data_IF_537677211322
#
_entry.id   IF_537677211322
#
_cell.length_a   1.000
_cell.length_b   1.000
_cell.length_c   1.000
_cell.angle_alpha   90.00
_cell.angle_beta   90.00
_cell.angle_gamma   90.00
#
_symmetry.space_group_name_H-M   'P 1'
#
loop_
_entity.id
_entity.type
_entity.pdbx_description
1 polymer ?
#
# COMPACT_ATOMS: atom_id res chain seq x y z
N UNK A 1 -13.16 -17.57 27.92
CA UNK A 1 -12.04 -17.95 28.65
C UNK A 1 -11.20 -17.59 28.58
N UNK A 2 -10.83 -17.34 30.06
CA UNK A 2 -9.69 -16.38 30.94
C UNK A 2 -8.90 -18.06 31.48
N UNK A 3 -7.72 -18.05 30.62
CA UNK A 3 -6.69 -18.71 30.78
C UNK A 3 -5.93 -18.69 32.24
N UNK A 4 -6.14 -18.62 33.01
CA UNK A 4 -5.56 -18.09 34.35
C UNK A 4 -4.21 -19.05 35.09
N UNK A 5 -3.50 -19.77 33.87
CA UNK A 5 -2.37 -20.13 34.60
C UNK A 5 -1.25 -19.21 33.50
N UNK A 6 -0.33 -18.95 34.74
CA UNK A 6 1.20 -18.27 34.02
C UNK A 6 1.89 -19.27 33.88
N UNK A 7 1.99 -20.75 33.44
CA UNK A 7 2.62 -22.01 33.31
C UNK A 7 2.12 -22.12 31.75
N UNK A 8 1.01 -21.73 31.39
CA UNK A 8 1.18 -22.07 30.12
C UNK A 8 1.58 -21.41 28.95
N UNK A 9 2.68 -22.12 28.15
CA UNK A 9 3.40 -21.95 27.33
C UNK A 9 3.19 -22.01 25.88
N UNK A 10 2.49 -22.66 25.39
CA UNK A 10 1.85 -23.43 24.19
C UNK A 10 0.77 -23.45 23.60
N UNK A 11 0.20 -22.96 22.58
CA UNK A 11 -1.20 -23.43 22.43
C UNK A 11 -1.10 -23.94 21.33
N UNK A 12 -1.54 -25.65 21.02
CA UNK A 12 -1.40 -26.31 19.63
C UNK A 12 -2.42 -25.98 18.59
N UNK A 13 -2.40 -26.41 17.77
CA UNK A 13 -3.64 -26.59 16.48
C UNK A 13 -4.64 -26.96 17.04
N UNK A 14 -5.92 -26.31 16.84
CA UNK A 14 -6.74 -26.76 17.09
C UNK A 14 -7.20 -26.74 18.65
N UNK A 15 -6.81 -26.24 19.35
CA UNK A 15 -7.01 -26.47 20.82
C UNK A 15 -8.24 -25.79 21.07
N UNK A 16 -8.77 -24.76 20.82
CA UNK A 16 -9.95 -24.68 20.73
C UNK A 16 -11.04 -24.31 19.84
N UNK A 17 -10.68 -25.74 18.56
CA UNK A 17 -11.46 -26.05 17.81
C UNK A 17 -13.15 -25.85 17.99
N UNK A 18 -13.61 -25.34 17.05
CA UNK A 18 -15.37 -25.80 17.23
C UNK A 18 -16.00 -25.13 17.94
N UNK A 19 -15.16 -24.33 19.22
CA UNK A 19 -15.86 -23.56 20.52
C UNK A 19 -16.69 -22.27 20.28
N UNK A 20 -17.78 -22.54 19.75
CA UNK A 20 -18.92 -21.55 18.58
C UNK A 20 -19.82 -20.80 20.03
N UNK A 21 -19.88 -20.78 21.08
CA UNK A 21 -20.08 -20.01 22.17
C UNK A 21 -18.91 -19.02 23.01
N UNK A 22 -17.52 -19.40 22.52
CA UNK A 22 -16.96 -18.49 22.64
C UNK A 22 -16.12 -17.24 22.25
N UNK A 23 -16.60 -16.34 22.91
CA UNK A 23 -16.51 -14.87 22.52
C UNK A 23 -14.98 -14.05 22.62
N UNK A 24 -14.36 -14.30 23.45
CA UNK A 24 -13.19 -13.77 23.67
C UNK A 24 -12.18 -14.78 24.18
N UNK A 25 -10.91 -14.35 23.93
CA UNK A 25 -9.94 -15.40 24.92
C UNK A 25 -9.09 -14.77 24.80
N UNK A 26 -8.11 -14.78 26.18
CA UNK A 26 -6.58 -14.09 26.70
C UNK A 26 -5.64 -15.08 26.53
N UNK A 27 -4.82 -14.54 26.18
CA UNK A 27 -3.62 -15.36 25.95
C UNK A 27 -2.30 -15.31 27.02
N UNK A 28 -2.26 -16.01 28.30
CA UNK A 28 -1.53 -15.92 29.42
C UNK A 28 0.16 -15.02 28.90
N UNK A 29 0.98 -14.30 29.90
CA UNK A 29 2.11 -14.23 30.13
C UNK A 29 3.20 -14.99 29.38
N UNK A 30 3.22 -16.11 29.57
CA UNK A 30 4.05 -16.85 29.20
C UNK A 30 4.26 -17.76 27.90
N UNK A 31 3.26 -17.38 27.07
CA UNK A 31 3.16 -18.42 25.83
C UNK A 31 3.96 -17.49 24.77
N UNK A 32 4.60 -18.36 24.55
CA UNK A 32 5.89 -18.33 23.18
C UNK A 32 5.25 -19.06 21.90
N UNK A 33 4.24 -19.78 22.20
CA UNK A 33 3.73 -20.50 20.84
C UNK A 33 2.48 -20.53 20.85
N UNK A 34 1.76 -20.43 19.44
CA UNK A 34 0.51 -20.29 19.51
C UNK A 34 0.20 -20.54 18.03
N UNK A 35 -0.58 -21.80 17.45
CA UNK A 35 -0.74 -22.08 16.30
C UNK A 35 -1.94 -20.93 15.39
N UNK A 36 -1.86 -20.60 14.43
CA UNK A 36 -3.03 -19.94 13.57
C UNK A 36 -4.45 -20.34 13.85
N UNK A 37 -4.14 -21.77 13.44
CA UNK A 37 -5.63 -22.54 13.69
C UNK A 37 -6.03 -22.55 15.28
N UNK A 38 -5.38 -22.73 16.27
CA UNK A 38 -5.62 -22.25 17.65
C UNK A 38 -7.42 -22.24 18.21
N UNK A 39 -7.94 -21.23 17.22
CA UNK A 39 -9.28 -21.02 17.68
C UNK A 39 -9.98 -20.94 16.18
N UNK A 40 -9.59 -21.94 15.33
CA UNK A 40 -10.43 -22.43 14.17
C UNK A 40 -11.90 -22.94 14.34
N UNK A 41 -13.06 -22.18 13.35
CA UNK A 41 -14.21 -22.53 13.73
C UNK A 41 -15.08 -22.04 14.98
N UNK A 42 -14.24 -21.05 15.46
CA UNK A 42 -14.44 -20.22 16.73
C UNK A 42 -15.62 -19.06 16.36
N UNK A 43 -16.49 -19.62 15.71
CA UNK A 43 -17.63 -18.10 14.69
C UNK A 43 -18.44 -16.77 15.54
N UNK A 44 -18.39 -16.86 16.88
CA UNK A 44 -18.59 -15.93 17.89
C UNK A 44 -17.12 -15.55 18.42
N UNK A 45 -15.95 -15.78 18.17
CA UNK A 45 -14.51 -15.03 19.00
C UNK A 45 -14.82 -13.98 18.54
N UNK A 46 -15.31 -12.80 18.89
CA UNK A 46 -14.81 -11.54 18.42
C UNK A 46 -13.99 -10.68 18.54
N UNK A 47 -12.91 -11.10 19.98
CA UNK A 47 -11.77 -10.36 20.41
C UNK A 47 -10.72 -11.39 20.89
N UNK A 48 -9.31 -11.48 20.47
CA UNK A 48 -8.50 -11.71 21.20
C UNK A 48 -7.40 -10.88 21.89
N UNK A 49 -7.26 -11.38 23.10
CA UNK A 49 -6.28 -10.58 23.92
C UNK A 49 -5.08 -11.12 24.41
N UNK A 50 -4.28 -10.49 24.88
CA UNK A 50 -3.25 -10.76 25.15
C UNK A 50 -2.44 -10.36 26.81
N UNK A 51 -1.73 -10.59 27.53
CA UNK A 51 -1.13 -10.35 28.81
C UNK A 51 0.13 -9.07 28.59
N UNK A 52 -0.51 -8.37 29.08
CA UNK A 52 0.92 -7.00 28.67
C UNK A 52 1.87 -7.50 29.16
N UNK A 53 2.08 -8.27 29.95
CA UNK A 53 3.64 -8.73 30.00
C UNK A 53 4.48 -10.18 29.30
N UNK A 54 3.21 -10.41 28.20
CA UNK A 54 3.85 -11.60 27.36
C UNK A 54 4.88 -10.79 26.20
N UNK A 55 5.77 -11.05 26.07
CA UNK A 55 7.25 -11.01 25.43
C UNK A 55 6.79 -11.53 23.76
N UNK A 56 5.93 -12.03 23.48
CA UNK A 56 5.99 -12.96 22.28
C UNK A 56 4.48 -12.43 21.42
N UNK A 57 3.84 -12.07 21.81
CA UNK A 57 2.49 -11.76 21.06
C UNK A 57 2.03 -10.12 21.86
N UNK A 58 1.34 -10.03 21.16
CA UNK A 58 0.29 -8.69 21.63
C UNK A 58 -1.02 -8.83 20.57
N UNK A 59 -2.03 -8.07 21.69
CA UNK A 59 -3.47 -7.63 20.90
C UNK A 59 -3.50 -6.65 20.54
N UNK A 60 -4.21 -6.01 19.33
CA UNK A 60 -4.40 -4.39 18.88
C UNK A 60 -5.38 -4.83 17.93
N UNK A 61 -6.85 -3.87 18.62
CA UNK A 61 -8.30 -4.05 18.65
C UNK A 61 -8.83 -5.35 18.23
N UNK A 62 -8.32 -6.44 19.45
CA UNK A 62 -8.87 -7.65 19.55
C UNK A 62 -8.16 -8.54 18.46
N UNK A 63 -7.26 -8.50 17.32
CA UNK A 63 -6.92 -9.39 16.86
C UNK A 63 -5.39 -9.52 17.23
N UNK A 64 -4.31 -10.71 16.97
CA UNK A 64 -3.62 -11.26 17.61
C UNK A 64 -2.30 -11.01 16.37
N UNK A 65 -1.03 -10.42 17.30
CA UNK A 65 0.32 -9.66 16.67
C UNK A 65 1.33 -10.51 16.92
N UNK A 66 2.56 -10.62 16.81
CA UNK A 66 3.78 -10.43 17.52
C UNK A 66 3.64 -9.95 18.26
N UNK A 67 4.65 -9.63 19.19
CA UNK A 67 4.80 -8.26 20.36
C UNK A 67 5.71 -7.01 19.88
N UNK A 68 5.84 -6.80 18.19
CA UNK A 68 5.97 -5.75 17.92
C UNK A 68 4.95 -5.29 16.84
N UNK A 69 3.96 -6.14 16.55
CA UNK A 69 2.81 -5.55 16.09
C UNK A 69 3.54 -5.42 14.36
N UNK A 70 4.69 -6.21 14.43
CA UNK A 70 4.70 -6.49 12.43
C UNK A 70 4.45 -7.30 11.75
N UNK A 71 3.71 -8.64 12.66
CA UNK A 71 3.29 -9.68 12.16
C UNK A 71 1.68 -10.26 12.23
N UNK A 72 1.12 -9.64 11.83
CA UNK A 72 -0.83 -10.32 12.38
C UNK A 72 -0.65 -11.79 11.76
N UNK A 73 -1.08 -12.66 13.22
CA UNK A 73 -0.63 -13.92 13.16
C UNK A 73 -2.51 -14.42 13.23
N UNK A 74 -3.62 -14.14 13.63
CA UNK A 74 -4.53 -13.90 13.71
C UNK A 74 -5.70 -13.18 13.71
N UNK A 75 -6.83 -12.61 12.96
CA UNK A 75 -8.20 -12.20 13.42
C UNK A 75 -8.96 -13.75 13.77
N UNK A 76 -9.94 -12.96 14.88
CA UNK A 76 -10.96 -13.63 15.12
C UNK A 76 -12.16 -14.18 14.25
N UNK A 77 -12.72 -15.16 13.92
CA UNK A 77 -13.77 -15.50 13.28
C UNK A 77 -15.26 -14.67 13.40
N UNK A 78 -15.23 -14.22 14.27
CA UNK A 78 -16.72 -13.30 14.75
C UNK A 78 -16.11 -11.90 14.87
N UNK A 79 -14.88 -11.61 14.09
CA UNK A 79 -14.73 -9.90 14.55
C UNK A 79 -15.78 -9.32 14.14
N UNK A 80 -16.40 -8.23 14.75
CA UNK A 80 -17.45 -7.22 14.19
C UNK A 80 -16.80 -6.32 14.93
N UNK A 81 -15.77 -5.51 15.71
CA UNK A 81 -15.10 -4.59 15.97
C UNK A 81 -15.26 -3.62 15.42
N UNK A 82 -14.72 -3.71 13.99
CA UNK A 82 -14.54 -2.82 12.82
C UNK A 82 -15.13 -3.67 11.89
N UNK A 83 -15.91 -3.28 10.91
CA UNK A 83 -15.47 -3.65 9.77
C UNK A 83 -14.91 -3.08 8.63
N UNK A 84 -14.36 -1.91 8.70
CA UNK A 84 -13.44 -1.21 7.91
C UNK A 84 -11.92 -1.67 8.52
N UNK A 85 -11.29 -2.38 7.87
CA UNK A 85 -9.55 -2.45 8.66
C UNK A 85 -8.59 -1.09 7.96
N UNK A 86 -8.40 -0.12 8.82
CA UNK A 86 -7.59 1.16 7.99
C UNK A 86 -6.70 1.09 8.67
N UNK A 87 -5.67 2.31 8.84
CA UNK A 87 -4.66 2.67 9.29
C UNK A 87 -4.85 3.71 10.93
N UNK A 88 -6.66 3.30 10.99
CA UNK A 88 -6.98 3.73 12.27
C UNK A 88 -7.09 2.12 13.27
N UNK A 89 -6.93 1.39 12.50
CA UNK A 89 -7.54 -0.20 12.92
C UNK A 89 -6.61 -1.05 13.20
N UNK A 90 -5.65 -0.92 11.96
CA UNK A 90 -4.08 -1.89 11.50
C UNK A 90 -3.27 -1.25 11.98
N UNK A 91 -1.95 -1.90 12.87
CA UNK A 91 -0.90 -1.07 13.16
C UNK A 91 0.08 -0.99 12.39
N UNK A 92 0.64 0.32 12.46
CA UNK A 92 1.30 1.03 11.32
C UNK A 92 2.59 0.38 10.66
N UNK A 93 2.92 -0.44 12.31
CA UNK A 93 4.50 -1.24 11.79
C UNK A 93 4.46 -2.41 11.23
N UNK A 94 2.61 -2.86 10.90
CA UNK A 94 2.11 -4.23 10.30
C UNK A 94 3.46 -4.42 8.92
N UNK A 95 4.01 -5.51 8.37
CA UNK A 95 5.32 -6.16 8.01
C UNK A 95 4.47 -6.95 6.99
N UNK A 96 3.87 -7.97 7.79
CA UNK A 96 3.86 -9.38 7.32
C UNK A 96 1.85 -9.83 8.01
N UNK A 97 1.68 -10.62 6.61
CA UNK A 97 0.12 -11.02 7.59
C UNK A 97 0.21 -12.86 7.03
N UNK A 98 0.01 -12.92 8.25
CA UNK A 98 0.44 -15.16 8.50
C UNK A 98 -0.59 -15.41 7.90
N UNK A 99 -0.28 -16.47 7.53
CA UNK A 99 -1.29 -18.06 6.71
C UNK A 99 -2.30 -17.99 7.66
N UNK A 100 -3.63 -18.07 6.58
CA UNK A 100 -4.98 -17.62 7.19
C UNK A 100 -5.48 -17.29 8.13
N UNK A 101 -4.57 -16.01 8.18
CA UNK A 101 -4.58 -14.64 9.26
C UNK A 101 -6.14 -14.23 9.38
N UNK A 102 -6.69 -14.03 8.42
CA UNK A 102 -8.36 -14.07 8.21
C UNK A 102 -9.33 -14.85 7.56
N UNK A 103 -9.06 -16.31 7.83
CA UNK A 103 -10.07 -16.95 7.65
C UNK A 103 -10.99 -16.96 7.84
N UNK A 104 -12.49 -17.55 7.12
CA UNK A 104 -13.59 -16.92 7.53
C UNK A 104 -14.14 -15.57 8.40
N UNK A 105 -13.13 -14.57 8.68
CA UNK A 105 -13.40 -13.33 8.75
C UNK A 105 -14.91 -12.81 8.01
N UNK A 106 -15.99 -13.76 7.82
CA UNK A 106 -17.02 -12.74 7.19
C UNK A 106 -17.41 -11.31 7.27
N UNK A 107 -17.12 -10.72 8.45
CA UNK A 107 -18.27 -9.39 8.94
C UNK A 107 -17.09 -8.48 8.95
N UNK A 108 -15.43 -8.48 8.69
CA UNK A 108 -14.64 -7.67 7.71
C UNK A 108 -15.25 -7.64 6.24
N UNK A 109 -15.35 -6.05 5.55
CA UNK A 109 -15.60 -5.88 4.41
C UNK A 109 -14.63 -5.05 3.84
N UNK A 110 -14.01 -4.24 4.10
CA UNK A 110 -12.98 -3.43 3.60
C UNK A 110 -11.40 -3.64 4.62
N UNK A 111 -10.60 -3.47 3.83
CA UNK A 111 -9.57 -3.48 4.31
C UNK A 111 -8.44 -3.33 3.23
N UNK A 112 -7.84 -2.10 4.36
CA UNK A 112 -6.92 -0.98 3.29
C UNK A 112 -5.51 -0.80 4.10
N UNK A 113 -4.36 -1.57 3.95
CA UNK A 113 -2.89 -2.16 4.57
C UNK A 113 -2.61 -0.60 4.41
N UNK A 114 -1.62 -0.17 5.59
CA UNK A 114 -0.59 0.58 5.72
C UNK A 114 0.34 0.23 5.03
N UNK A 115 1.10 0.97 4.55
CA UNK A 115 2.60 0.87 3.63
C UNK A 115 3.33 0.58 4.57
N UNK A 116 4.39 -0.51 3.64
CA UNK A 116 5.22 -1.33 4.38
C UNK A 116 4.84 -3.03 4.63
N UNK A 117 3.70 -3.16 4.29
CA UNK A 117 3.24 -4.03 4.23
C UNK A 117 3.72 -5.06 3.01
N UNK A 118 4.63 -6.28 2.87
CA UNK A 118 5.15 -6.62 2.21
C UNK A 118 4.30 -7.84 1.56
N UNK A 119 3.76 -8.84 2.54
CA UNK A 119 3.59 -10.22 2.00
C UNK A 119 2.46 -10.78 3.14
N UNK A 120 1.73 -11.77 2.09
CA UNK A 120 0.39 -12.45 2.82
C UNK A 120 1.02 -13.63 2.99
N UNK A 121 0.30 -14.49 4.06
CA UNK A 121 0.47 -15.91 3.85
C UNK A 121 -0.04 -16.45 3.20
N UNK A 122 -0.34 -17.94 3.03
CA UNK A 122 -1.34 -19.22 2.46
C UNK A 122 -2.64 -18.81 2.97
N UNK A 123 -3.43 -18.75 1.99
CA UNK A 123 -5.18 -18.78 2.64
C UNK A 123 -5.08 -17.60 3.36
N UNK A 124 -4.89 -16.40 3.16
CA UNK A 124 -5.00 -15.29 4.48
C UNK A 124 -6.53 -14.66 4.40
N UNK A 125 -6.81 -15.05 2.93
CA UNK A 125 -8.70 -14.04 2.95
C UNK A 125 -9.52 -15.57 2.67
N UNK A 126 -8.79 -16.41 2.78
CA UNK A 126 -9.83 -17.72 2.14
C UNK A 126 -11.22 -17.53 3.21
N UNK A 127 -12.06 -17.85 3.03
CA UNK A 127 -13.26 -17.44 2.85
C UNK A 127 -14.04 -16.64 3.58
N UNK A 128 -13.59 -15.64 3.05
CA UNK A 128 -14.01 -13.99 3.61
C UNK A 128 -14.93 -13.81 2.60
N UNK A 129 -16.30 -14.38 2.95
CA UNK A 129 -16.94 -13.81 2.01
C UNK A 129 -18.10 -12.94 2.62
N UNK A 130 -17.38 -12.09 3.24
CA UNK A 130 -18.00 -10.64 3.45
C UNK A 130 -17.00 -9.60 3.30
N UNK A 131 -15.85 -10.08 2.91
CA UNK A 131 -14.60 -8.94 2.62
C UNK A 131 -15.21 -8.50 0.81
N UNK A 132 -15.61 -7.23 0.47
CA UNK A 132 -16.26 -6.38 -0.90
C UNK A 132 -14.62 -5.67 -1.54
N UNK A 133 -13.88 -5.20 -0.39
CA UNK A 133 -12.98 -4.15 -1.14
C UNK A 133 -11.38 -4.97 -0.23
N UNK A 134 -10.78 -4.41 -1.13
CA UNK A 134 -9.29 -4.87 -0.69
C UNK A 134 -7.90 -4.19 -1.22
N UNK A 135 -7.12 -3.24 -0.46
CA UNK A 135 -6.36 -2.11 -1.03
C UNK A 135 -5.28 -2.89 -0.85
N UNK A 136 -3.88 -3.22 -1.96
CA UNK A 136 -2.45 -3.98 -1.38
C UNK A 136 -1.75 -2.16 -1.58
N UNK A 137 -0.74 -2.02 -0.70
CA UNK A 137 0.17 -0.92 -0.68
C UNK A 137 0.87 -1.12 -1.68
N UNK A 138 1.91 -0.01 -2.12
CA UNK A 138 3.47 -0.13 -2.78
C UNK A 138 3.80 -0.84 -2.71
N UNK A 139 4.41 -1.21 -1.37
CA UNK A 139 5.19 -2.05 -0.48
C UNK A 139 4.98 -3.92 -0.91
N UNK A 140 3.82 -3.58 -1.57
CA UNK A 140 3.47 -5.18 -1.18
C UNK A 140 3.82 -5.96 -2.24
N UNK A 141 4.37 -7.27 -2.37
CA UNK A 141 5.22 -8.00 -3.60
C UNK A 141 4.57 -9.00 -3.58
N UNK A 142 3.64 -9.63 -2.81
CA UNK A 142 2.74 -10.77 -3.19
C UNK A 142 2.36 -11.72 -1.97
N UNK A 143 1.59 -12.41 -2.17
CA UNK A 143 0.72 -13.47 -1.09
C UNK A 143 0.90 -14.38 -1.56
N UNK A 144 0.39 -15.67 0.06
CA UNK A 144 0.32 -17.07 -0.42
C UNK A 144 -0.69 -17.48 -1.40
N UNK A 145 -0.52 -18.82 -2.02
CA UNK A 145 -1.61 -19.82 -2.43
C UNK A 145 -2.68 -20.21 -1.80
N UNK A 146 -3.83 -19.77 -2.70
CA UNK A 146 -5.32 -19.79 -2.46
C UNK A 146 -5.94 -19.00 -1.53
N UNK A 147 -5.04 -17.78 -1.22
CA UNK A 147 -5.60 -16.40 -0.54
C UNK A 147 -6.93 -15.98 -0.49
N UNK A 148 -7.49 -16.08 -1.86
CA UNK A 148 -8.79 -15.71 -1.90
C UNK A 148 -9.86 -16.40 -2.80
N UNK A 149 -9.41 -17.80 -1.98
CA UNK A 149 -10.86 -19.23 -2.36
C UNK A 149 -11.74 -18.60 -1.55
N UNK A 150 -12.73 -18.75 -1.74
CA UNK A 150 -13.98 -18.89 -1.18
C UNK A 150 -14.42 -17.20 -0.54
N UNK A 151 -13.34 -16.30 -1.45
CA UNK A 151 -13.98 -14.78 -0.67
C UNK A 151 -15.15 -14.20 -2.27
N UNK A 152 -16.09 -14.61 -1.73
CA UNK A 152 -16.87 -14.54 -3.13
C UNK A 152 -17.49 -12.89 -3.27
N UNK A 153 -17.89 -12.39 -1.98
CA UNK A 153 -17.60 -11.13 -2.33
C UNK A 153 -16.92 -9.93 -2.61
N UNK A 154 -15.52 -10.47 -3.38
CA UNK A 154 -14.15 -9.39 -3.08
C UNK A 154 -14.65 -8.74 -4.54
N UNK A 155 -14.80 -7.82 -4.67
CA UNK A 155 -15.41 -6.76 -5.82
C UNK A 155 -14.79 -5.70 -6.43
N UNK A 156 -13.79 -4.77 -5.89
CA UNK A 156 -13.05 -4.03 -5.54
C UNK A 156 -11.31 -4.63 -5.06
N UNK A 157 -10.15 -4.38 -6.23
CA UNK A 157 -9.36 -4.54 -5.79
C UNK A 157 -8.27 -3.28 -6.07
N UNK A 158 -7.66 -2.86 -5.29
CA UNK A 158 -6.72 -1.83 -5.57
C UNK A 158 -5.13 -2.25 -4.89
N UNK A 159 -4.65 -2.27 -6.38
CA UNK A 159 -3.27 -2.92 -6.47
C UNK A 159 -2.01 -1.50 -6.75
N UNK A 160 -1.66 -0.75 -5.60
CA UNK A 160 -1.10 0.49 -5.48
C UNK A 160 0.61 -0.03 -5.74
N UNK A 161 1.18 -0.74 -6.81
CA UNK A 161 2.22 -0.77 -7.05
C UNK A 161 2.39 0.04 -8.49
N UNK A 162 3.61 0.44 -8.88
CA UNK A 162 4.45 1.25 -9.82
C UNK A 162 4.42 -0.17 -11.03
N UNK A 163 4.53 -1.33 -10.47
CA UNK A 163 5.24 -2.12 -11.92
C UNK A 163 4.23 -4.08 -10.92
N UNK A 164 2.96 -4.05 -11.40
CA UNK A 164 2.44 -5.24 -11.13
C UNK A 164 3.25 -6.43 -11.74
N UNK A 165 4.09 -6.32 -12.47
CA UNK A 165 4.60 -7.72 -13.03
C UNK A 165 5.30 -7.96 -11.99
N UNK A 166 6.09 -7.30 -10.64
CA UNK A 166 6.56 -8.11 -9.88
C UNK A 166 6.32 -8.51 -8.93
N UNK A 167 4.90 -8.79 -8.95
CA UNK A 167 3.67 -9.76 -8.12
C UNK A 167 4.15 -10.69 -8.88
N UNK A 168 4.52 -12.15 -7.85
CA UNK A 168 4.52 -13.53 -8.28
C UNK A 168 3.51 -14.48 -8.35
N UNK A 169 2.27 -13.34 -9.02
CA UNK A 169 0.82 -13.85 -9.05
C UNK A 169 0.48 -14.29 -10.25
N UNK A 170 1.80 -13.67 -11.60
CA UNK A 170 1.66 -14.05 -12.77
C UNK A 170 1.67 -15.56 -12.65
N UNK A 171 1.98 -16.29 -11.81
CA UNK A 171 1.79 -18.04 -12.52
C UNK A 171 0.30 -18.64 -11.52
N UNK A 172 -0.59 -17.73 -11.23
CA UNK A 172 -1.82 -18.32 -10.26
C UNK A 172 -3.23 -17.66 -11.29
N UNK A 173 -3.55 -17.86 -12.34
CA UNK A 173 -4.23 -17.27 -13.27
C UNK A 173 -5.99 -17.72 -12.11
N UNK A 174 -5.96 -18.84 -11.53
CA UNK A 174 -7.09 -18.95 -10.73
C UNK A 174 -7.35 -18.26 -9.56
N UNK A 175 -6.62 -17.65 -8.85
CA UNK A 175 -6.80 -16.70 -7.18
C UNK A 175 -7.55 -16.33 -7.50
N UNK A 176 -8.96 -16.01 -8.23
CA UNK A 176 -9.44 -14.64 -7.92
C UNK A 176 -10.71 -15.79 -8.40
N UNK A 177 -10.57 -16.53 -8.55
CA UNK A 177 -12.01 -17.40 -9.41
C UNK A 177 -13.18 -17.74 -8.81
N UNK A 178 -12.95 -17.66 -7.48
CA UNK A 178 -14.09 -17.39 -6.51
C UNK A 178 -14.67 -16.13 -6.48
N UNK A 179 -14.02 -15.01 -6.71
CA UNK A 179 -14.30 -13.29 -6.23
C UNK A 179 -15.23 -12.76 -7.26
N UNK A 180 -16.34 -11.86 -7.07
CA UNK A 180 -17.25 -11.31 -8.22
C UNK A 180 -16.43 -10.05 -9.06
N UNK A 181 -15.29 -9.80 -8.66
CA UNK A 181 -13.88 -9.77 -9.81
C UNK A 181 -14.78 -8.34 -10.29
N UNK A 182 -15.15 -7.02 -10.06
CA UNK A 182 -16.03 -6.21 -10.92
C UNK A 182 -14.64 -5.32 -10.79
N UNK A 183 -14.48 -4.48 -10.04
CA UNK A 183 -13.02 -3.11 -10.48
C UNK A 183 -11.73 -3.75 -10.20
N UNK A 184 -10.65 -3.78 -10.97
CA UNK A 184 -9.65 -4.42 -10.46
C UNK A 184 -8.58 -2.48 -11.03
N UNK A 185 -7.81 -1.90 -9.58
CA UNK A 185 -7.52 -0.46 -9.87
C UNK A 185 -5.95 -0.74 -9.41
N UNK A 186 -5.57 -0.17 -10.53
CA UNK A 186 -4.01 0.01 -10.04
C UNK A 186 -3.12 1.19 -10.61
N UNK A 187 -2.28 1.01 -9.60
CA UNK A 187 -0.95 2.01 -9.48
C UNK A 187 -0.29 2.63 -10.40
N UNK A 188 0.24 1.63 -11.61
CA UNK A 188 1.16 1.48 -12.39
C UNK A 188 0.63 1.86 -13.71
N UNK A 189 1.62 1.13 -14.37
CA UNK A 189 1.68 0.88 -15.99
C UNK A 189 1.66 -1.07 -16.19
N UNK A 190 -0.13 -1.12 -16.90
CA UNK A 190 0.17 -2.64 -16.38
C UNK A 190 -0.08 -2.72 -18.03
N UNK A 191 1.33 -3.54 -19.08
CA UNK A 191 0.82 -3.25 -20.48
C UNK A 191 0.21 -3.66 -21.47
N UNK A 192 -0.68 -4.90 -20.32
CA UNK A 192 -1.66 -5.83 -20.67
C UNK A 192 -2.85 -6.18 -20.08
N UNK A 193 -3.84 -6.37 -19.54
CA UNK A 193 -4.53 -6.92 -18.69
C UNK A 193 -4.99 -8.27 -19.01
N UNK A 194 -4.79 -9.10 -19.95
CA UNK A 194 -5.11 -10.05 -20.52
C UNK A 194 -3.90 -11.44 -20.54
N UNK A 195 -3.45 -10.90 -19.15
CA UNK A 195 -2.91 -12.45 -19.14
C UNK A 195 -3.01 -12.54 -17.22
N UNK A 196 -2.67 -13.65 -16.56
CA UNK A 196 -2.83 -14.28 -15.35
C UNK A 196 -3.99 -13.97 -15.02
N UNK A 197 -4.04 -13.78 -13.34
CA UNK A 197 -5.38 -13.71 -12.23
C UNK A 197 -5.79 -12.33 -12.80
N UNK A 198 -5.23 -11.47 -13.40
CA UNK A 198 -5.63 -9.94 -13.64
C UNK A 198 -6.82 -9.98 -14.73
N UNK A 199 -6.87 -10.89 -16.01
CA UNK A 199 -7.85 -11.20 -17.06
C UNK A 199 -9.21 -11.05 -17.11
N UNK A 200 -9.54 -11.54 -15.91
CA UNK A 200 -10.83 -12.12 -15.49
C UNK A 200 -11.65 -10.81 -14.58
N UNK A 201 -11.05 -10.10 -14.63
CA UNK A 201 -11.29 -8.58 -13.98
C UNK A 201 -12.58 -8.02 -15.08
N UNK A 202 -13.90 -7.19 -14.14
CA UNK A 202 -14.59 -7.03 -15.71
C UNK A 202 -14.36 -5.49 -15.86
N UNK A 203 -14.14 -5.04 -14.82
CA UNK A 203 -13.26 -3.70 -15.31
C UNK A 203 -11.72 -3.51 -14.59
N UNK A 204 -11.01 -2.62 -16.03
CA UNK A 204 -9.70 -2.11 -15.30
C UNK A 204 -9.02 -1.06 -15.18
N UNK A 205 -9.14 0.02 -13.63
CA UNK A 205 -9.06 0.84 -14.41
C UNK A 205 -7.52 1.75 -13.90
N UNK A 206 -6.88 2.51 -14.13
CA UNK A 206 -5.69 3.30 -14.11
C UNK A 206 -5.32 4.30 -12.87
N UNK A 207 -6.55 4.39 -11.80
CA UNK A 207 -6.50 5.16 -10.55
C UNK A 207 -6.74 4.71 -9.60
N UNK A 208 -5.55 3.70 -9.17
CA UNK A 208 -5.60 3.19 -7.91
C UNK A 208 -4.11 4.60 -7.15
N UNK A 209 -4.71 5.15 -7.13
CA UNK A 209 -3.83 6.42 -6.53
C UNK A 209 -4.45 7.10 -4.67
N UNK A 210 -3.36 7.04 -4.03
CA UNK A 210 -4.06 7.85 -2.91
C UNK A 210 -5.39 9.09 -2.55
N UNK A 211 -4.67 9.74 -3.78
CA UNK A 211 -5.11 11.79 -3.22
C UNK A 211 -4.69 11.37 -5.59
N UNK A 212 -5.98 12.84 -5.90
CA UNK A 212 -6.65 13.31 -7.08
C UNK A 212 -5.96 14.69 -6.60
N UNK A 213 -5.31 15.31 -7.65
CA UNK A 213 -5.03 17.21 -7.22
C UNK A 213 -5.91 17.79 -7.90
N UNK A 214 -6.49 18.68 -7.90
CA UNK A 214 -7.46 19.48 -8.91
C UNK A 214 -6.70 20.34 -10.09
N UNK A 215 -5.30 19.96 -10.05
CA UNK A 215 -4.93 19.89 -11.64
C UNK A 215 -4.56 18.61 -12.21
N UNK A 216 -4.97 17.55 -11.68
CA UNK A 216 -4.93 16.23 -12.13
C UNK A 216 -3.93 15.28 -11.47
N UNK A 217 -3.31 16.00 -11.11
CA UNK A 217 -2.18 15.42 -10.72
C UNK A 217 -2.32 14.18 -9.43
N UNK A 218 -1.88 12.95 -9.81
CA UNK A 218 -1.68 11.67 -8.98
C UNK A 218 -0.91 11.37 -7.89
N UNK A 219 -1.06 11.06 -6.75
CA UNK A 219 -0.31 10.76 -5.84
C UNK A 219 -0.61 9.60 -4.78
N UNK A 220 0.58 8.74 -4.30
CA UNK A 220 0.48 7.75 -3.80
C UNK A 220 1.38 7.80 -2.56
N UNK A 221 0.80 7.25 -1.40
CA UNK A 221 1.29 7.72 0.22
C UNK A 221 2.54 6.26 -0.22
N UNK A 222 3.71 6.93 0.21
CA UNK A 222 4.92 5.91 0.53
C UNK A 222 5.01 5.77 1.90
N UNK A 223 4.67 6.80 2.89
CA UNK A 223 4.88 6.66 4.13
C UNK A 223 3.50 7.15 4.86
N UNK A 224 2.85 5.95 5.60
CA UNK A 224 1.87 6.63 6.35
C UNK A 224 1.78 6.75 7.77
N UNK A 225 3.28 7.42 8.29
CA UNK A 225 3.79 7.45 9.80
C UNK A 225 4.15 9.06 9.85
N UNK A 226 3.65 9.90 10.86
CA UNK A 226 3.81 11.33 11.44
C UNK A 226 5.32 11.35 11.34
N UNK A 227 5.34 12.52 10.71
CA UNK A 227 7.04 12.47 10.82
C UNK A 227 7.33 13.90 10.46
N UNK A 228 8.43 14.73 10.06
CA UNK A 228 8.94 15.88 10.64
C UNK A 228 9.87 16.54 9.30
N UNK A 229 9.24 17.41 7.80
CA UNK A 229 10.14 17.13 6.74
C UNK A 229 10.20 18.36 6.91
N UNK A 230 11.35 18.88 6.75
CA UNK A 230 11.87 20.42 6.56
C UNK A 230 11.50 21.52 7.72
N UNK A 231 11.72 20.43 9.02
CA UNK A 231 10.43 21.22 10.26
C UNK A 231 8.93 21.62 10.12
N UNK A 232 8.42 21.09 9.32
CA UNK A 232 7.14 20.73 9.31
C UNK A 232 6.52 19.95 9.66
N UNK A 233 5.37 19.15 9.82
CA UNK A 233 4.97 18.00 11.15
C UNK A 233 3.76 17.05 9.54
N UNK A 234 3.88 16.40 9.48
CA UNK A 234 3.35 15.73 8.19
C UNK A 234 2.72 14.42 9.16
N UNK A 235 1.17 13.82 8.72
CA UNK A 235 0.84 12.38 9.10
C UNK A 235 2.31 11.19 7.76
N UNK A 236 2.81 11.73 7.42
CA UNK A 236 3.57 10.70 6.38
C UNK A 236 3.89 11.95 5.17
N UNK A 237 4.94 10.49 4.26
CA UNK A 237 5.07 11.28 2.65
C UNK A 237 4.30 10.94 1.94
N UNK A 238 4.02 11.48 0.71
CA UNK A 238 3.64 11.08 -1.18
C UNK A 238 4.85 11.11 -1.75
N UNK A 239 4.04 10.50 -2.68
CA UNK A 239 5.02 10.25 -3.87
C UNK A 239 4.08 10.88 -4.89
N UNK A 240 4.71 11.97 -6.24
CA UNK A 240 3.67 12.13 -7.62
C UNK A 240 3.76 11.05 -8.46
N UNK A 241 2.91 9.96 -9.00
CA UNK A 241 3.36 8.88 -9.93
C UNK A 241 2.67 9.31 -11.39
N UNK A 242 1.49 9.98 -11.26
CA UNK A 242 1.45 10.50 -12.90
C UNK A 242 0.44 11.83 -12.51
N UNK A 243 0.88 12.46 -14.03
CA UNK A 243 0.63 13.89 -14.23
C UNK A 243 0.01 13.41 -15.84
N UNK A 244 -1.41 14.09 -16.14
CA UNK A 244 -2.16 14.17 -17.30
C UNK A 244 -0.94 15.00 -18.09
N UNK A 245 -0.89 14.16 -19.37
CA UNK A 245 -0.19 14.85 -20.74
C UNK A 245 -0.41 15.99 -21.41
N UNK A 246 -1.89 15.58 -21.56
CA UNK A 246 -2.32 16.30 -22.43
C UNK A 246 -4.10 17.91 -21.85
N UNK A 247 -3.42 18.03 -20.81
CA UNK A 247 -3.91 19.03 -20.09
C UNK A 247 -3.79 20.43 -20.49
N UNK A 248 -3.45 21.20 -21.66
CA UNK A 248 -3.56 21.90 -22.13
C UNK A 248 -2.58 23.37 -21.26
N UNK A 249 -2.00 22.69 -20.10
CA UNK A 249 -1.71 23.86 -19.15
C UNK A 249 -0.27 24.23 -19.81
N UNK A 250 0.24 25.10 -19.72
CA UNK A 250 1.77 26.01 -19.56
C UNK A 250 2.55 25.72 -18.62
N UNK A 251 1.92 25.43 -17.44
CA UNK A 251 2.60 25.36 -15.86
C UNK A 251 2.03 24.18 -15.44
N UNK A 252 2.69 23.10 -14.17
CA UNK A 252 2.64 22.26 -13.68
C UNK A 252 3.61 22.32 -12.25
N UNK A 253 2.86 22.83 -11.41
CA UNK A 253 3.38 22.75 -10.05
C UNK A 253 2.89 21.53 -9.50
N UNK A 254 4.06 20.90 -8.78
CA UNK A 254 3.64 19.48 -7.85
C UNK A 254 3.93 20.64 -6.79
N UNK A 255 2.87 19.88 -5.75
CA UNK A 255 2.22 20.64 -4.26
C UNK A 255 3.63 20.18 -3.39
N UNK A 256 3.69 21.02 -2.45
CA UNK A 256 4.39 20.98 -1.27
C UNK A 256 3.78 19.88 -0.83
N UNK A 257 2.62 19.83 -0.34
CA UNK A 257 1.84 18.06 0.53
C UNK A 257 0.44 18.11 -0.13
N UNK A 258 0.07 16.82 0.02
CA UNK A 258 -1.50 16.67 -0.20
C UNK A 258 -2.76 16.53 1.01
N UNK A 259 -3.64 16.50 1.29
CA UNK A 259 -4.48 16.24 1.95
C UNK A 259 -5.77 15.47 2.35
N UNK A 260 -5.52 14.55 2.85
CA UNK A 260 -6.77 13.27 2.17
C UNK A 260 -7.94 13.48 3.17
N UNK A 261 -8.91 13.30 2.52
CA UNK A 261 -10.27 13.34 3.79
C UNK A 261 -9.85 12.89 4.56
N UNK A 262 -10.61 13.61 5.78
CA UNK A 262 -10.13 13.48 7.26
C UNK A 262 -9.73 14.34 7.71
N UNK A 263 -8.62 15.06 6.95
CA UNK A 263 -7.12 16.18 7.29
C UNK A 263 -5.88 15.59 7.61
N UNK A 264 -5.56 14.80 7.59
CA UNK A 264 -4.28 14.05 7.64
C UNK A 264 -3.54 14.87 5.83
N UNK A 265 -2.31 15.22 6.63
CA UNK A 265 -1.29 15.99 5.74
C UNK A 265 -0.09 15.19 4.89
N UNK A 266 0.05 14.90 3.69
CA UNK A 266 1.50 14.48 3.43
C UNK A 266 2.48 14.99 2.92
N UNK A 267 3.73 15.15 3.46
CA UNK A 267 4.68 16.09 2.44
C UNK A 267 5.01 14.95 1.43
N UNK A 268 4.85 16.09 0.14
CA UNK A 268 5.46 15.30 -1.00
C UNK A 268 7.00 15.27 -1.13
N UNK A 269 7.75 14.22 -1.05
CA UNK A 269 8.73 13.75 -0.81
C UNK A 269 9.24 13.57 -2.00
N UNK A 270 8.58 12.67 -3.31
CA UNK A 270 9.23 11.95 -4.40
C UNK A 270 8.58 12.69 -5.45
N UNK A 271 9.34 12.19 -7.01
CA UNK A 271 8.51 12.43 -8.07
C UNK A 271 8.84 10.61 -8.55
N UNK A 272 8.16 10.35 -8.97
CA UNK A 272 8.23 8.34 -9.63
C UNK A 272 8.39 8.50 -10.88
N UNK A 273 8.58 7.21 -11.03
CA UNK A 273 8.70 6.89 -13.00
C UNK A 273 8.65 7.50 -13.71
N UNK A 274 8.45 7.89 -14.79
CA UNK A 274 7.13 7.97 -16.30
C UNK A 274 6.18 8.85 -15.51
N UNK A 275 6.46 9.67 -14.94
CA UNK A 275 4.85 10.36 -14.44
C UNK A 275 3.80 11.03 -15.40
N UNK A 276 4.25 11.07 -17.05
CA UNK A 276 3.28 11.39 -17.92
C UNK A 276 3.44 10.03 -18.70
N UNK A 277 3.39 9.38 -18.17
CA UNK A 277 3.43 7.94 -19.08
C UNK A 277 4.53 7.46 -20.38
N UNK A 278 4.47 6.22 -20.51
CA UNK A 278 5.69 6.05 -21.53
C UNK A 278 4.89 6.45 -22.78
N UNK A 279 6.08 6.98 -23.72
CA UNK A 279 5.35 7.06 -25.01
C UNK A 279 4.33 8.66 -25.34
N UNK A 280 4.05 8.95 -24.41
CA UNK A 280 3.34 10.45 -23.97
C UNK A 280 3.97 11.48 -23.96
N UNK A 281 4.21 12.79 -24.28
CA UNK A 281 4.69 14.14 -24.48
C UNK A 281 3.61 15.18 -24.08
N UNK A 282 3.94 16.44 -23.07
CA UNK A 282 2.99 17.16 -22.68
C UNK A 282 2.89 18.05 -24.49
N UNK A 283 1.47 18.17 -24.51
CA UNK A 283 0.49 18.55 -25.41
C UNK A 283 1.27 20.32 -25.67
N UNK A 284 1.29 20.85 -25.30
CA UNK A 284 1.86 22.24 -24.96
C UNK A 284 3.38 22.35 -24.37
N UNK A 285 4.62 23.75 -24.50
CA UNK A 285 5.03 23.90 -23.99
C UNK A 285 4.90 24.51 -22.30
N UNK A 286 5.69 23.89 -21.43
CA UNK A 286 5.09 23.90 -20.43
C UNK A 286 6.32 23.97 -19.02
N UNK A 287 6.30 24.91 -18.15
CA UNK A 287 7.16 24.50 -17.04
C UNK A 287 6.71 23.77 -15.69
N UNK A 288 7.99 23.55 -15.51
CA UNK A 288 7.73 22.04 -13.91
C UNK A 288 8.05 23.06 -13.00
N UNK A 289 7.47 23.21 -11.48
CA UNK A 289 7.70 23.25 -10.47
C UNK A 289 7.86 22.44 -10.03
N UNK A 290 8.95 21.92 -8.88
CA UNK A 290 8.90 21.05 -7.85
C UNK A 290 8.41 21.93 -6.41
N UNK A 291 7.68 20.91 -5.58
CA UNK A 291 6.86 21.47 -4.60
C UNK A 291 8.39 20.89 -3.69
N UNK A 292 8.41 22.25 -2.51
CA UNK A 292 9.56 22.32 -1.75
C UNK A 292 10.15 21.11 -0.77
N UNK A 293 9.38 20.32 -0.36
CA UNK A 293 9.41 19.08 0.36
C UNK A 293 9.91 17.85 -0.89
N UNK A 294 9.96 18.35 -2.13
CA UNK A 294 10.24 16.68 -3.27
C UNK A 294 12.32 17.03 -2.72
N UNK A 295 12.32 15.45 -2.70
CA UNK A 295 13.94 15.39 -2.30
C UNK A 295 14.20 14.26 -3.25
N UNK A 296 13.60 13.57 -3.96
CA UNK A 296 13.92 12.53 -5.24
C UNK A 296 13.15 12.77 -6.56
N UNK A 297 14.18 12.80 -7.65
CA UNK A 297 13.22 12.58 -8.73
C UNK A 297 13.66 11.13 -9.45
N UNK A 298 12.39 10.24 -9.76
CA UNK A 298 13.01 8.99 -9.84
C UNK A 298 13.72 8.89 -11.31
N UNK A 299 14.36 7.43 -11.77
CA UNK A 299 14.67 6.95 -12.88
C UNK A 299 13.56 7.73 -13.98
N UNK A 300 14.40 8.05 -14.81
CA UNK A 300 13.68 8.67 -16.69
C UNK A 300 11.90 9.41 -15.74
N UNK A 301 11.86 10.16 -15.06
CA UNK A 301 10.58 10.44 -14.14
C UNK A 301 9.88 11.66 -15.27
N UNK A 302 10.66 12.01 -15.95
CA UNK A 302 10.46 13.10 -17.08
C UNK A 302 11.13 12.36 -18.53
N UNK A 303 11.39 11.54 -18.73
CA UNK A 303 11.88 11.38 -19.89
C UNK A 303 11.20 11.53 -21.09
N UNK A 304 11.70 11.92 -22.36
CA UNK A 304 10.89 12.08 -23.60
C UNK A 304 10.23 13.45 -23.48
N UNK A 305 10.18 14.32 -22.83
CA UNK A 305 9.00 15.48 -22.81
C UNK A 305 9.26 16.55 -23.33
N UNK A 306 9.94 16.73 -24.53
CA UNK A 306 9.77 17.27 -25.90
C UNK A 306 9.25 19.16 -25.87
N UNK A 307 8.31 19.39 -24.71
CA UNK A 307 7.73 19.96 -24.60
C UNK A 307 7.58 21.14 -23.04
N UNK A 308 8.35 20.04 -22.43
CA UNK A 308 9.09 20.87 -20.89
C UNK A 308 9.95 21.47 -21.51
N UNK A 309 10.07 22.59 -21.44
CA UNK A 309 10.69 24.44 -21.74
C UNK A 309 11.17 24.99 -20.29
N UNK A 310 10.91 24.84 -19.03
CA UNK A 310 11.55 25.28 -18.19
C UNK A 310 11.12 24.53 -16.59
N UNK A 311 12.20 24.43 -16.03
CA UNK A 311 12.20 23.98 -14.52
C UNK A 311 12.88 24.53 -13.63
N UNK A 312 11.90 24.85 -12.67
CA UNK A 312 12.16 25.33 -11.23
C UNK A 312 12.20 24.06 -10.21
N UNK A 313 13.62 23.70 -9.48
CA UNK A 313 13.95 23.15 -8.71
C UNK A 313 13.91 23.91 -7.40
N UNK A 314 13.72 22.75 -6.57
CA UNK A 314 13.55 23.41 -4.93
C UNK A 314 14.77 23.09 -4.12
N UNK A 315 14.95 23.80 -3.42
CA UNK A 315 16.31 23.72 -2.47
C UNK A 315 16.88 22.24 -1.36
N UNK A 316 15.64 21.82 -1.75
CA UNK A 316 16.03 20.48 -0.80
C UNK A 316 16.13 19.22 -1.67
N UNK A 317 16.01 19.21 -2.60
CA UNK A 317 16.39 18.44 -3.50
C UNK A 317 17.69 17.74 -3.34
N UNK A 318 17.70 16.11 -3.39
CA UNK A 318 18.84 15.52 -3.27
C UNK A 318 19.35 14.70 -4.34
N UNK A 319 18.68 13.97 -5.15
CA UNK A 319 18.51 12.98 -6.14
C UNK A 319 17.88 13.33 -7.41
N UNK A 320 18.63 13.67 -8.18
CA UNK A 320 17.65 13.23 -9.73
C UNK A 320 18.08 12.03 -10.33
N UNK A 321 17.52 11.00 -10.49
CA UNK A 321 17.60 9.19 -10.75
C UNK A 321 18.51 9.74 -12.84
N UNK A 322 18.63 8.41 -13.21
CA UNK A 322 18.63 8.10 -14.41
C UNK A 322 18.07 8.71 -15.36
N UNK A 323 18.52 9.51 -16.53
CA UNK A 323 17.31 10.34 -17.39
C UNK A 323 16.19 10.84 -17.03
N UNK A 324 16.41 11.78 -15.84
CA UNK A 324 15.44 11.82 -15.15
C UNK A 324 14.30 13.18 -15.58
N UNK A 325 15.55 14.03 -16.77
CA UNK A 325 15.10 14.96 -17.54
C UNK A 325 15.62 14.93 -19.14
N UNK A 326 15.74 13.25 -19.20
CA UNK A 326 16.16 13.46 -20.79
C UNK A 326 15.23 13.00 -21.95
N UNK A 327 15.67 13.91 -22.88
CA UNK A 327 15.69 14.28 -23.70
C UNK A 327 13.85 15.36 -23.76
N UNK A 328 14.44 16.15 -22.34
CA UNK A 328 13.40 17.30 -22.44
C UNK A 328 14.41 18.79 -23.54
N UNK A 329 13.46 19.69 -23.74
CA UNK A 329 13.82 20.37 -24.37
C UNK A 329 13.59 21.86 -23.48
N UNK A 330 14.97 21.82 -21.68
CA UNK A 330 14.72 22.83 -20.87
C UNK A 330 15.79 24.10 -21.60
N UNK A 331 14.88 24.88 -22.52
CA UNK A 331 15.39 25.83 -22.22
C UNK A 331 15.85 27.17 -21.44
N UNK A 332 15.36 26.75 -20.22
CA UNK A 332 15.89 27.90 -19.20
C UNK A 332 17.09 27.82 -18.57
N UNK A 333 17.86 28.51 -17.76
CA UNK A 333 18.98 28.13 -16.81
C UNK A 333 18.53 27.35 -15.88
N UNK A 334 19.05 25.91 -15.63
CA UNK A 334 18.55 25.47 -14.44
C UNK A 334 19.63 25.58 -13.38
N UNK A 335 19.01 26.23 -12.29
CA UNK A 335 20.00 26.08 -10.77
C UNK A 335 20.07 24.85 -10.29
N UNK A 336 20.87 23.93 -10.37
CA UNK A 336 20.88 22.89 -9.19
C UNK A 336 21.17 23.29 -7.99
N UNK A 337 20.42 22.95 -6.88
CA UNK A 337 20.64 23.37 -5.60
C UNK A 337 21.68 22.90 -4.68
N UNK A 338 21.98 23.85 -4.08
CA UNK A 338 23.46 23.17 -3.08
C UNK A 338 23.57 21.85 -2.80
N UNK A 339 22.50 21.68 -1.78
CA UNK A 339 21.98 20.29 -1.06
C UNK A 339 21.85 18.81 -2.22
N UNK A 340 22.22 19.72 -3.44
CA UNK A 340 22.34 17.96 -4.76
C UNK A 340 22.87 17.27 -3.95
N UNK A 341 23.07 15.82 -3.77
CA UNK A 341 24.10 14.80 -3.43
C UNK A 341 24.28 14.12 -4.52
N UNK A 342 23.24 13.61 -5.14
CA UNK A 342 23.12 12.59 -6.37
C UNK A 342 22.73 13.51 -7.88
N UNK A 343 23.48 13.01 -8.68
CA UNK A 343 23.13 13.32 -10.37
C UNK A 343 23.19 11.89 -11.08
N UNK A 344 22.54 11.61 -11.06
CA UNK A 344 22.55 10.05 -12.07
C UNK A 344 23.07 10.52 -13.27
N UNK A 345 23.12 9.20 -14.15
CA UNK A 345 23.77 9.20 -15.57
C UNK A 345 22.57 9.77 -16.78
N UNK A 346 22.98 10.48 -17.96
CA UNK A 346 22.06 10.85 -18.10
C UNK A 346 21.04 11.86 -17.62
N UNK A 347 21.12 12.53 -16.83
CA UNK A 347 19.94 13.28 -15.91
C UNK A 347 19.35 14.37 -16.62
N UNK A 348 20.24 14.73 -17.72
CA UNK A 348 19.77 16.08 -18.75
C UNK A 348 20.34 15.99 -20.23
N UNK A 349 20.07 14.79 -20.42
CA UNK A 349 20.78 14.36 -21.80
C UNK A 349 19.92 14.70 -22.74
N UNK A 350 20.74 15.53 -23.64
CA UNK A 350 20.05 15.78 -24.46
C UNK A 350 18.76 16.93 -24.72
N UNK A 351 19.43 17.77 -23.74
CA UNK A 351 18.22 19.43 -23.36
C UNK A 351 18.97 20.11 -24.02
N UNK A 352 18.47 20.21 -25.24
CA UNK A 352 19.32 21.66 -26.67
C UNK A 352 17.71 22.25 -27.37
#
# INVERSE_FOLDING_TARGET
VQMATSSLQQIGKYAFKGCNLLTTIKLPENVYSCSAYFVDGCTKLGYISVDSKNTNYASYNGILYDKGLTILFRCPEGYTYKKVLDSNSLPPTLKKVGNYAFEYCKYVEEIYFPYGLTSFGVGTFRYCSGLTTLQLPSSHTGWGEGSFVGATALDVLYVNQEDAYGLEVSRRVNEFDDCKRGTLYVGGWIASFNWGPWAKWKNCKREAYDYLATNGLRYTIINGYAQTVDGEKFDGSAKLFYAPHNTGKSEIVIQDYITLPGGKKYAVTSVGTHVFGTGSTLSVKTNLTLGKHVRTIAEQAFLDQTNLVGLKLNPNLKVIGVNGFGNCRIATDVILPCGLTTLESHAFYNNS
#
